data_IF_053917900211
#
_entry.id   IF_053917900211
#
_cell.length_a   1.000
_cell.length_b   1.000
_cell.length_c   1.000
_cell.angle_alpha   90.00
_cell.angle_beta   90.00
_cell.angle_gamma   90.00
#
_symmetry.space_group_name_H-M   'P 1'
#
loop_
_entity.id
_entity.type
_entity.pdbx_description
1 polymer ?
#
# COMPACT_ATOMS: atom_id res chain seq x y z
N UNK A 1 -5.89 17.50 5.04
CA UNK A 1 -4.72 17.32 4.94
C UNK A 1 -4.09 16.93 3.96
N UNK A 2 -2.50 17.39 3.87
CA UNK A 2 -2.08 17.21 2.90
C UNK A 2 -1.85 15.88 1.67
N UNK A 3 -1.88 15.35 0.74
CA UNK A 3 -1.60 14.22 0.10
C UNK A 3 -0.74 14.64 -0.62
N UNK A 4 0.58 13.19 -0.72
CA UNK A 4 2.25 13.37 -1.38
C UNK A 4 1.72 12.34 -1.97
N UNK A 5 2.00 12.67 -3.84
CA UNK A 5 2.27 11.56 -4.61
C UNK A 5 3.69 10.96 -4.23
N UNK A 6 3.86 9.23 -4.38
CA UNK A 6 4.67 8.58 -4.38
C UNK A 6 4.41 7.71 -5.60
N UNK A 7 5.57 7.59 -6.23
CA UNK A 7 6.08 6.83 -7.35
C UNK A 7 6.45 5.56 -6.47
N UNK A 8 6.83 4.25 -6.92
CA UNK A 8 7.26 3.37 -6.60
C UNK A 8 7.77 2.65 -7.70
N UNK A 9 8.67 1.79 -7.68
CA UNK A 9 9.28 0.76 -8.93
C UNK A 9 8.78 -0.68 -8.42
N UNK A 10 8.00 -1.18 -9.17
CA UNK A 10 8.09 -2.83 -9.08
C UNK A 10 7.98 -3.54 -9.98
N UNK A 11 8.04 -4.61 -9.78
CA UNK A 11 8.20 -5.34 -10.86
C UNK A 11 6.94 -5.52 -11.94
N UNK A 12 6.98 -5.65 -13.56
CA UNK A 12 5.26 -5.46 -14.15
C UNK A 12 4.67 -6.50 -13.87
N UNK A 13 5.13 -7.48 -13.90
CA UNK A 13 4.63 -9.08 -13.81
C UNK A 13 3.72 -8.86 -12.55
N UNK A 14 4.63 -8.44 -11.21
CA UNK A 14 3.76 -8.54 -9.87
C UNK A 14 2.57 -7.57 -9.96
N UNK A 15 3.14 -6.05 -10.38
CA UNK A 15 1.86 -5.39 -10.74
C UNK A 15 0.64 -5.83 -11.33
N UNK A 16 0.53 -5.80 -12.42
CA UNK A 16 -0.20 -6.54 -13.07
C UNK A 16 -0.82 -7.35 -12.43
N UNK A 17 -0.36 -8.44 -11.66
CA UNK A 17 -1.12 -9.80 -11.17
C UNK A 17 -1.92 -8.58 -9.57
N UNK A 18 -0.89 -7.69 -9.00
CA UNK A 18 -2.07 -7.26 -7.72
C UNK A 18 -2.70 -6.25 -8.84
N UNK A 19 -2.40 -5.41 -9.36
CA UNK A 19 -4.25 -4.87 -10.00
C UNK A 19 -5.34 -5.87 -10.43
N UNK A 20 -5.02 -6.93 -11.31
CA UNK A 20 -6.19 -8.04 -11.10
C UNK A 20 -6.90 -8.44 -9.98
N UNK A 21 -6.22 -8.51 -8.62
CA UNK A 21 -6.60 -9.16 -7.79
C UNK A 21 -7.35 -8.05 -6.62
N UNK A 22 -6.87 -6.14 -7.24
CA UNK A 22 -7.25 -5.54 -6.28
C UNK A 22 -8.64 -5.67 -6.95
N UNK A 23 -8.94 -5.73 -7.93
CA UNK A 23 -10.15 -5.33 -9.16
C UNK A 23 -11.21 -6.61 -8.63
N UNK A 24 -10.55 -7.84 -8.86
CA UNK A 24 -11.77 -8.79 -8.05
C UNK A 24 -11.92 -8.86 -6.71
N UNK A 25 -11.68 -7.99 -5.65
CA UNK A 25 -11.76 -7.63 -4.26
C UNK A 25 -13.00 -6.18 -4.61
N UNK A 26 -13.44 -5.83 -5.72
CA UNK A 26 -13.87 -4.75 -5.77
C UNK A 26 -12.82 -3.59 -4.88
N UNK A 27 -11.61 -3.22 -5.32
CA UNK A 27 -10.70 -2.42 -4.35
C UNK A 27 -9.81 -2.26 -6.03
N UNK A 28 -9.01 -0.58 -5.57
CA UNK A 28 -8.33 0.30 -6.18
C UNK A 28 -6.88 -0.37 -5.89
N UNK A 29 -5.80 -0.74 -7.07
CA UNK A 29 -4.57 -0.65 -6.03
C UNK A 29 -3.63 0.34 -5.56
N UNK A 30 -4.43 1.38 -5.41
CA UNK A 30 -3.90 2.33 -4.43
C UNK A 30 -4.65 2.38 -3.58
N UNK A 31 -5.43 1.70 -3.33
CA UNK A 31 -6.10 1.43 -1.97
C UNK A 31 -5.81 0.44 -1.59
N UNK A 32 -5.43 -0.43 -2.09
CA UNK A 32 -4.73 -1.72 -1.17
C UNK A 32 -3.14 -1.36 -0.67
N UNK A 33 -2.79 -0.49 -1.13
CA UNK A 33 -1.31 0.01 -1.28
C UNK A 33 -1.02 0.79 0.36
N UNK A 34 -2.55 1.98 0.53
CA UNK A 34 -2.46 2.39 1.64
C UNK A 34 -3.18 2.01 2.75
N UNK A 35 -4.12 0.44 2.74
CA UNK A 35 -4.09 -0.52 3.44
C UNK A 35 -2.86 -1.06 3.80
N UNK A 36 -1.90 -1.57 2.76
CA UNK A 36 -0.24 -1.82 3.36
C UNK A 36 0.27 -1.26 4.31
N UNK A 37 0.36 0.08 3.95
CA UNK A 37 0.75 1.25 4.75
C UNK A 37 0.52 1.20 6.52
N UNK A 38 -1.04 1.14 5.92
CA UNK A 38 -1.31 1.66 7.37
C UNK A 38 -1.05 0.38 8.40
N UNK A 39 -1.76 -1.06 7.85
CA UNK A 39 -1.42 -2.23 8.52
C UNK A 39 0.30 -2.32 8.95
N UNK A 40 1.09 -1.76 8.40
CA UNK A 40 2.81 -2.13 8.82
C UNK A 40 2.99 -0.71 9.63
N UNK A 41 2.44 0.32 9.81
CA UNK A 41 2.32 1.50 10.53
C UNK A 41 1.76 0.94 12.25
N UNK A 42 0.40 0.12 11.75
CA UNK A 42 -0.08 -0.51 13.24
C UNK A 42 0.91 -2.00 13.47
N UNK A 43 1.15 -2.42 12.92
CA UNK A 43 1.97 -3.92 13.37
C UNK A 43 3.37 -3.26 13.93
N UNK A 44 3.88 -2.14 13.35
CA UNK A 44 4.85 -1.33 13.96
C UNK A 44 5.15 -0.51 14.83
N UNK A 45 3.82 0.06 15.08
CA UNK A 45 3.63 1.63 16.09
C UNK A 45 4.76 1.23 17.28
N UNK A 46 5.13 0.10 18.07
CA UNK A 46 6.38 0.60 19.14
C UNK A 46 7.30 0.62 18.47
N UNK A 47 7.92 1.03 17.17
CA UNK A 47 9.05 1.04 17.10
C UNK A 47 9.06 2.40 16.44
N UNK A 48 7.98 3.27 16.16
CA UNK A 48 8.05 4.67 15.73
C UNK A 48 7.81 5.57 17.48
N UNK A 49 7.17 4.85 18.12
CA UNK A 49 6.94 5.76 19.27
C UNK A 49 8.28 5.69 20.41
N UNK A 50 9.47 5.15 19.92
CA UNK A 50 11.33 5.05 20.43
C UNK A 50 11.69 5.80 19.78
N UNK A 51 11.13 7.39 18.87
CA UNK A 51 12.23 8.14 18.13
C UNK A 51 11.56 9.64 18.69
#
# INVERSE_FOLDING_TARGET
MAQKVVNIRVDDQKWERFKKIAKHNESDASKEIRKAINKYLSENAQLDLKM
#
